data_IF_543873950343
#
_entry.id   IF_543873950343
#
_cell.length_a   1.000
_cell.length_b   1.000
_cell.length_c   1.000
_cell.angle_alpha   90.00
_cell.angle_beta   90.00
_cell.angle_gamma   90.00
#
_symmetry.space_group_name_H-M   'P 1'
#
loop_
_entity.id
_entity.type
_entity.pdbx_description
1 polymer ?
#
# COMPACT_ATOMS: atom_id res chain seq x y z
N UNK A 1 26.26 -14.01 38.75
CA UNK A 1 26.59 -14.26 37.07
C UNK A 1 24.92 -14.31 36.52
N UNK A 2 24.84 -13.03 35.63
CA UNK A 2 23.74 -12.95 34.82
C UNK A 2 23.50 -14.13 33.83
N UNK A 3 22.91 -15.06 33.62
CA UNK A 3 22.92 -15.75 32.54
C UNK A 3 22.49 -15.18 31.10
N UNK A 4 23.42 -15.88 30.32
CA UNK A 4 23.55 -14.92 28.89
C UNK A 4 22.08 -14.85 27.93
N UNK A 5 21.40 -16.28 28.08
CA UNK A 5 20.11 -15.83 27.53
C UNK A 5 18.83 -14.63 27.57
N UNK A 6 19.33 -14.19 29.17
CA UNK A 6 18.57 -13.41 29.75
C UNK A 6 18.67 -11.72 29.01
N UNK A 7 20.32 -11.42 28.59
CA UNK A 7 20.57 -10.13 27.54
C UNK A 7 19.71 -10.76 26.03
N UNK A 8 19.60 -12.20 25.65
CA UNK A 8 19.08 -12.27 24.25
C UNK A 8 17.91 -11.87 24.38
N UNK A 9 16.92 -12.42 25.31
CA UNK A 9 15.33 -12.04 25.53
C UNK A 9 15.45 -10.51 25.99
N UNK A 10 16.22 -9.94 26.63
CA UNK A 10 15.93 -8.39 26.86
C UNK A 10 16.13 -7.68 25.63
N UNK A 11 17.34 -8.12 24.42
CA UNK A 11 17.55 -7.84 22.78
C UNK A 11 16.17 -7.85 22.41
N UNK A 12 15.73 -8.85 22.46
CA UNK A 12 14.71 -9.16 21.68
C UNK A 12 13.22 -8.58 22.48
N UNK A 13 12.62 -8.21 23.41
CA UNK A 13 11.91 -7.10 23.87
C UNK A 13 11.75 -6.24 23.36
N UNK A 14 13.06 -5.52 23.71
CA UNK A 14 13.83 -4.05 22.81
C UNK A 14 13.30 -4.26 22.10
N UNK A 15 13.62 -4.57 20.84
CA UNK A 15 13.65 -4.69 19.41
C UNK A 15 12.18 -4.94 18.88
N UNK A 16 10.99 -5.33 19.65
CA UNK A 16 9.88 -5.30 19.17
C UNK A 16 9.29 -4.49 20.28
N UNK A 17 9.11 -3.79 21.12
CA UNK A 17 8.85 -2.71 22.07
C UNK A 17 9.20 -1.49 20.78
N UNK A 18 10.40 -1.42 20.49
CA UNK A 18 10.68 -0.63 19.50
C UNK A 18 9.95 -0.45 18.15
N UNK A 19 9.77 -1.78 17.62
CA UNK A 19 9.10 -1.80 16.63
C UNK A 19 7.32 -1.17 16.24
N UNK A 20 6.73 -1.93 17.67
CA UNK A 20 5.39 -1.38 18.09
C UNK A 20 5.58 -0.18 18.16
N UNK A 21 6.17 0.73 18.73
CA UNK A 21 6.27 1.88 18.94
C UNK A 21 6.63 3.03 17.64
N UNK A 22 7.76 2.60 17.25
CA UNK A 22 7.24 2.65 15.50
C UNK A 22 5.97 3.06 14.42
N UNK A 23 5.88 1.96 14.93
CA UNK A 23 4.05 1.35 14.03
C UNK A 23 3.10 2.30 14.57
N UNK A 24 3.21 2.58 15.86
CA UNK A 24 1.87 3.43 16.56
C UNK A 24 2.43 4.55 15.97
N UNK A 25 3.70 5.48 15.98
CA UNK A 25 3.47 7.04 15.74
C UNK A 25 3.14 7.23 14.44
N UNK A 26 3.86 6.09 13.39
CA UNK A 26 3.50 5.66 11.95
C UNK A 26 2.02 6.08 11.76
N UNK A 27 1.20 5.38 12.29
CA UNK A 27 -0.54 5.32 12.31
C UNK A 27 -0.90 6.91 13.02
N UNK A 28 -0.34 7.33 14.14
CA UNK A 28 -0.88 8.40 14.45
C UNK A 28 -0.31 10.29 13.48
N UNK A 29 0.69 9.34 12.92
CA UNK A 29 0.69 10.62 11.76
C UNK A 29 0.20 10.37 10.70
N UNK A 30 -0.13 9.29 10.47
CA UNK A 30 -1.12 8.93 9.10
C UNK A 30 -2.40 9.51 9.62
N UNK A 31 -3.10 9.03 10.77
CA UNK A 31 -4.38 9.72 11.63
C UNK A 31 -4.56 11.23 11.27
N UNK A 32 -3.09 11.72 11.92
CA UNK A 32 -3.33 13.22 12.11
C UNK A 32 -3.61 14.08 10.54
N UNK A 33 -2.69 13.21 9.60
CA UNK A 33 -2.52 13.72 8.23
C UNK A 33 -3.73 13.57 7.14
N UNK A 34 -4.44 12.41 7.72
CA UNK A 34 -5.70 12.00 6.81
C UNK A 34 -7.07 12.94 7.68
N UNK A 35 -7.02 13.72 9.15
CA UNK A 35 -8.37 14.26 9.25
C UNK A 35 -7.94 15.65 8.69
N UNK A 36 -6.40 15.81 8.47
CA UNK A 36 -5.78 17.33 7.91
C UNK A 36 -6.55 17.52 6.65
N UNK A 37 -6.72 16.42 5.58
CA UNK A 37 -7.10 16.23 4.19
C UNK A 37 -8.11 15.76 4.09
N UNK A 38 -9.41 15.48 5.07
CA UNK A 38 -10.50 15.19 4.84
C UNK A 38 -10.64 13.75 4.78
N UNK A 39 -9.53 12.84 4.86
CA UNK A 39 -9.20 11.48 4.42
C UNK A 39 -9.80 11.08 5.89
N UNK A 40 -10.40 9.48 6.06
CA UNK A 40 -10.68 8.70 6.73
C UNK A 40 -9.73 7.48 7.18
N UNK A 41 -8.62 7.25 7.44
CA UNK A 41 -7.71 6.44 8.07
C UNK A 41 -8.39 4.94 8.55
N UNK A 42 -8.39 3.75 7.90
CA UNK A 42 -8.65 2.37 8.52
C UNK A 42 -7.41 1.80 9.03
N UNK A 43 -7.67 1.08 9.90
CA UNK A 43 -6.27 -0.04 10.22
C UNK A 43 -6.94 -1.07 11.10
N UNK A 44 -7.27 -2.44 10.67
CA UNK A 44 -6.80 -2.91 9.46
C UNK A 44 -7.59 -2.18 8.22
N UNK A 45 -7.37 -2.09 7.03
CA UNK A 45 -8.36 -2.06 6.11
C UNK A 45 -8.83 -3.18 5.39
N UNK A 46 -10.16 -2.62 5.39
CA UNK A 46 -10.73 -4.12 4.42
C UNK A 46 -11.67 -3.45 3.18
N UNK A 47 -11.02 -3.53 1.69
CA UNK A 47 -11.03 -3.82 0.85
C UNK A 47 -12.62 -4.07 0.11
N UNK A 48 -13.38 -3.14 0.48
CA UNK A 48 -14.92 -2.69 -0.18
C UNK A 48 -14.54 -3.41 -1.92
N UNK A 49 -16.12 -3.26 -2.06
CA UNK A 49 -16.58 -3.17 -3.38
C UNK A 49 -16.25 -1.96 -4.53
N UNK A 50 -16.17 -1.08 -3.53
CA UNK A 50 -16.12 0.50 -4.25
C UNK A 50 -14.94 1.57 -3.52
N UNK A 51 -13.79 1.38 -3.83
CA UNK A 51 -12.77 1.12 -5.19
C UNK A 51 -12.65 -0.42 -4.57
N UNK A 52 -12.58 -1.28 -6.18
CA UNK A 52 -12.52 -2.83 -6.40
C UNK A 52 -10.81 -2.81 -5.56
N UNK A 53 -10.11 -2.58 -5.12
CA UNK A 53 -8.73 -2.31 -4.56
C UNK A 53 -8.27 -4.21 -4.40
N UNK A 54 -8.90 -4.70 -4.29
CA UNK A 54 -8.62 -6.34 -3.93
C UNK A 54 -8.34 -6.88 -5.38
N UNK A 55 -9.47 -6.65 -6.76
CA UNK A 55 -9.44 -7.11 -8.05
C UNK A 55 -8.36 -5.75 -8.82
N UNK A 56 -7.96 -4.89 -8.30
CA UNK A 56 -6.92 -3.94 -8.48
C UNK A 56 -5.59 -4.70 -8.59
N UNK A 57 -5.38 -4.84 -7.45
CA UNK A 57 -4.36 -5.35 -7.04
C UNK A 57 -4.09 -7.33 -7.09
N UNK A 58 -4.97 -7.65 -7.87
CA UNK A 58 -4.72 -8.96 -8.19
C UNK A 58 -4.41 -9.01 -9.29
N UNK A 59 -5.12 -7.73 -10.25
CA UNK A 59 -4.84 -8.09 -11.56
C UNK A 59 -3.23 -7.32 -11.94
N UNK A 60 -2.59 -5.80 -11.08
CA UNK A 60 -1.35 -5.53 -10.96
C UNK A 60 -0.11 -7.05 -10.60
N UNK A 61 -0.47 -7.79 -9.70
CA UNK A 61 0.35 -8.66 -8.86
C UNK A 61 0.29 -10.02 -10.00
N UNK A 62 -0.78 -10.48 -10.56
CA UNK A 62 -0.78 -11.53 -11.29
C UNK A 62 -1.06 -12.88 -10.17
N UNK A 63 -2.08 -12.18 -8.75
CA UNK A 63 -2.60 -13.08 -7.80
C UNK A 63 -2.53 -12.34 -6.47
N UNK A 64 -3.70 -12.72 -5.68
CA UNK A 64 -4.27 -12.11 -4.78
C UNK A 64 -3.81 -11.42 -3.56
N UNK A 65 -3.77 -10.63 -2.94
CA UNK A 65 -2.98 -10.31 -1.74
C UNK A 65 -3.18 -11.04 -0.33
N UNK A 66 -2.17 -11.38 0.63
CA UNK A 66 -1.80 -12.31 1.36
C UNK A 66 -2.98 -11.56 2.64
N UNK A 67 -2.29 -10.06 2.77
CA UNK A 67 -3.09 -8.78 3.93
C UNK A 67 -2.94 -7.71 3.06
N UNK A 68 -4.08 -7.20 4.33
CA UNK A 68 -4.17 -5.82 4.17
C UNK A 68 -3.91 -4.98 5.06
N UNK A 69 -2.62 -3.93 5.40
CA UNK A 69 -2.20 -3.31 6.51
C UNK A 69 -3.48 -1.85 6.89
N UNK A 70 -2.69 -1.04 7.13
CA UNK A 70 -3.84 0.12 6.90
C UNK A 70 -4.27 0.64 5.43
N UNK A 71 -5.05 1.79 5.50
CA UNK A 71 -5.72 2.77 4.04
C UNK A 71 -6.42 3.74 4.76
N UNK A 72 -6.35 4.67 3.35
CA UNK A 72 -7.13 6.27 3.70
C UNK A 72 -8.45 6.68 2.88
N UNK A 73 -9.21 6.37 3.06
CA UNK A 73 -10.45 6.93 1.84
C UNK A 73 -10.90 7.89 1.90
N UNK A 74 -11.30 8.82 0.98
CA UNK A 74 -11.91 10.44 0.52
C UNK A 74 -11.74 10.56 -0.57
N UNK A 75 -12.06 12.17 -0.74
CA UNK A 75 -12.54 12.78 -2.00
C UNK A 75 -11.24 13.58 -2.27
N UNK A 76 -11.10 14.04 -3.26
CA UNK A 76 -9.64 14.48 -3.60
C UNK A 76 -10.51 15.42 -5.00
N UNK A 77 -10.68 16.58 -5.27
CA UNK A 77 -11.12 17.45 -6.50
C UNK A 77 -12.09 16.80 -7.07
N UNK A 78 -13.65 16.30 -5.98
CA UNK A 78 -14.62 15.74 -6.22
C UNK A 78 -14.54 14.54 -6.32
N UNK A 79 -13.55 13.69 -6.63
CA UNK A 79 -13.50 12.14 -6.86
C UNK A 79 -12.85 11.15 -5.54
N UNK A 80 -13.29 10.41 -5.67
CA UNK A 80 -13.58 9.22 -4.42
C UNK A 80 -11.96 8.41 -4.71
N UNK A 81 -11.35 8.62 -3.57
CA UNK A 81 -10.20 7.62 -3.88
C UNK A 81 -10.28 7.14 -2.78
N UNK A 82 -9.30 6.08 -2.72
CA UNK A 82 -8.47 5.10 -1.61
C UNK A 82 -7.61 5.04 -1.81
N UNK A 83 -6.58 4.97 -0.59
CA UNK A 83 -5.34 4.43 -0.56
C UNK A 83 -5.18 3.66 0.07
N UNK A 84 -4.84 2.08 0.16
CA UNK A 84 -4.17 1.00 1.31
C UNK A 84 -2.80 0.84 0.95
N UNK A 85 -2.14 0.20 2.06
CA UNK A 85 -1.22 -0.91 1.84
C UNK A 85 -1.57 -2.60 1.79
N UNK A 86 -1.14 -3.24 0.75
CA UNK A 86 -1.22 -4.52 0.86
C UNK A 86 0.23 -5.29 0.53
N UNK A 87 0.09 -6.91 1.63
CA UNK A 87 1.08 -7.48 1.11
C UNK A 87 0.81 -8.44 0.20
N UNK A 88 1.93 -8.83 -0.89
CA UNK A 88 2.09 -9.51 -1.79
C UNK A 88 3.26 -10.78 -1.73
N UNK A 89 2.97 -11.85 -1.68
CA UNK A 89 4.17 -13.06 -1.69
C UNK A 89 5.15 -12.87 -3.14
N UNK A 90 6.57 -12.42 -2.91
CA UNK A 90 7.52 -13.09 -3.65
C UNK A 90 8.30 -14.12 -3.53
N UNK A 91 8.81 -14.91 -4.66
CA UNK A 91 9.86 -15.45 -4.20
C UNK A 91 10.51 -14.88 -4.03
N UNK A 92 11.84 -15.27 -2.82
CA UNK A 92 13.40 -14.96 -2.54
C UNK A 92 13.91 -16.24 -2.43
N UNK A 93 15.41 -16.16 -2.20
CA UNK A 93 16.68 -17.42 -2.12
C UNK A 93 17.22 -16.88 -0.88
N UNK A 94 16.73 -17.80 0.45
CA UNK A 94 17.41 -17.40 1.13
C UNK A 94 19.24 -17.64 1.03
N UNK A 95 19.72 -17.32 2.49
CA UNK A 95 21.37 -17.38 2.09
C UNK A 95 21.83 -19.01 1.64
N UNK A 96 20.99 -19.57 2.13
CA UNK A 96 21.60 -21.05 1.04
C UNK A 96 20.96 -21.57 0.19
N UNK A 97 20.19 -20.52 -1.11
CA UNK A 97 19.73 -20.82 -2.45
C UNK A 97 18.35 -21.54 -2.04
N UNK A 98 17.97 -21.61 -1.07
CA UNK A 98 16.61 -22.37 -1.14
C UNK A 98 15.38 -21.83 -1.26
N UNK A 99 14.48 -21.64 -1.92
CA UNK A 99 13.50 -20.80 -2.33
C UNK A 99 12.56 -20.96 -0.75
N UNK A 100 12.26 -19.52 -1.03
CA UNK A 100 11.40 -19.04 0.34
C UNK A 100 10.58 -17.93 0.05
N UNK A 101 9.33 -17.81 0.58
CA UNK A 101 8.44 -16.58 0.28
C UNK A 101 8.75 -15.73 1.33
N UNK A 102 9.12 -14.42 0.71
CA UNK A 102 8.72 -13.30 1.80
C UNK A 102 7.48 -12.20 1.33
N UNK A 103 7.05 -11.56 2.14
CA UNK A 103 6.01 -11.02 2.29
C UNK A 103 6.61 -9.00 1.87
N UNK A 104 6.36 -8.71 0.51
CA UNK A 104 6.21 -7.52 -0.16
C UNK A 104 5.28 -6.80 -0.13
N UNK A 105 5.48 -5.55 0.86
CA UNK A 105 4.42 -4.47 1.56
C UNK A 105 4.32 -3.32 -0.24
N UNK A 106 3.55 -2.80 -0.60
CA UNK A 106 3.14 -1.97 -1.64
C UNK A 106 2.14 -1.61 -0.92
N UNK A 107 1.68 0.02 -1.73
CA UNK A 107 0.90 1.10 -1.21
C UNK A 107 0.36 1.28 -2.54
N UNK A 108 -1.22 1.15 -2.78
CA UNK A 108 -2.12 1.46 -4.29
C UNK A 108 -2.86 2.89 -3.80
N UNK A 109 -2.48 3.59 -4.89
CA UNK A 109 -4.00 4.37 -4.88
C UNK A 109 -4.69 4.05 -6.08
N UNK A 110 -6.11 4.10 -5.42
CA UNK A 110 -7.48 3.55 -6.80
C UNK A 110 -8.38 5.20 -6.68
N UNK A 111 -9.11 4.91 -8.44
CA UNK A 111 -10.01 6.00 -8.64
C UNK A 111 -10.62 5.59 -9.57
N UNK A 112 -12.11 6.32 -10.01
CA UNK A 112 -13.12 6.01 -10.90
C UNK A 112 -12.74 6.90 -12.03
N UNK A 113 -12.15 5.85 -13.45
CA UNK A 113 -12.16 6.50 -14.57
C UNK A 113 -13.63 7.22 -15.36
N UNK A 114 -13.36 7.94 -15.80
CA UNK A 114 -14.40 9.00 -16.42
C UNK A 114 -15.43 8.21 -17.52
N UNK A 115 -14.73 7.38 -18.23
CA UNK A 115 -15.25 6.18 -19.66
C UNK A 115 -14.60 5.20 -19.12
N UNK A 116 -15.38 4.33 -19.24
CA UNK A 116 -15.62 2.86 -19.06
C UNK A 116 -14.87 2.16 -20.75
N UNK A 117 -13.57 1.89 -20.52
CA UNK A 117 -12.90 1.36 -22.25
C UNK A 117 -11.79 1.72 -22.30
N UNK A 118 -11.15 2.40 -21.55
CA UNK A 118 -9.36 2.71 -21.37
C UNK A 118 -8.58 1.58 -20.65
N UNK A 119 -8.39 0.16 -21.42
CA UNK A 119 -7.26 -0.41 -20.85
C UNK A 119 -5.57 0.16 -21.38
N UNK A 120 -5.32 -0.21 -20.07
CA UNK A 120 -4.07 -0.15 -19.80
C UNK A 120 -3.50 -1.40 -19.44
N UNK A 121 -2.51 -1.82 -20.03
CA UNK A 121 -1.31 -3.12 -19.93
C UNK A 121 -1.34 -3.48 -18.46
N UNK A 122 -1.20 -4.54 -17.92
CA UNK A 122 -0.65 -4.18 -16.45
C UNK A 122 0.67 -4.16 -16.35
N UNK A 123 1.59 -3.03 -15.96
CA UNK A 123 2.53 -2.84 -15.55
C UNK A 123 3.42 -1.82 -16.61
N UNK A 124 2.25 -1.27 -17.32
CA UNK A 124 3.06 0.16 -17.93
C UNK A 124 3.49 0.70 -16.67
N UNK A 125 4.89 1.47 -16.92
CA UNK A 125 6.26 1.59 -15.92
C UNK A 125 6.26 3.37 -15.92
N UNK A 126 5.51 3.23 -14.76
CA UNK A 126 5.02 5.08 -14.56
C UNK A 126 6.29 5.65 -13.64
N UNK A 127 6.74 7.16 -13.99
CA UNK A 127 7.85 7.60 -12.97
C UNK A 127 7.52 7.08 -11.69
N UNK A 128 8.66 7.43 -11.09
CA UNK A 128 9.37 6.75 -9.69
C UNK A 128 9.00 5.35 -9.16
N UNK A 129 8.95 4.32 -10.76
CA UNK A 129 8.97 2.89 -10.12
C UNK A 129 7.70 2.32 -9.82
N UNK A 130 6.15 3.28 -10.01
CA UNK A 130 5.40 2.64 -10.12
C UNK A 130 4.69 2.26 -11.59
N UNK A 131 3.08 1.84 -10.88
CA UNK A 131 2.66 0.77 -12.00
C UNK A 131 1.27 0.90 -11.98
N UNK A 132 0.86 1.32 -13.17
CA UNK A 132 -0.73 1.58 -13.59
C UNK A 132 -1.47 -0.05 -13.80
N UNK A 133 -2.35 0.28 -13.57
CA UNK A 133 -3.27 -0.98 -13.75
C UNK A 133 -4.97 -0.08 -14.20
N UNK A 134 -5.67 -1.21 -14.58
CA UNK A 134 -7.45 -0.76 -14.67
C UNK A 134 -8.17 -2.25 -14.49
N UNK A 135 -9.32 -1.82 -14.25
CA UNK A 135 -9.92 -2.71 -13.47
C UNK A 135 -11.62 -2.53 -14.12
N UNK A 136 -12.43 -2.30 -14.83
CA UNK A 136 -13.85 -1.69 -15.09
C UNK A 136 -13.79 -0.68 -15.29
N UNK A 137 -14.58 -0.14 -14.33
CA UNK A 137 -14.18 1.71 -14.43
C UNK A 137 -13.35 2.15 -13.40
N UNK A 138 -12.58 1.66 -12.87
CA UNK A 138 -11.53 1.79 -11.82
C UNK A 138 -10.36 1.39 -12.36
N UNK A 139 -9.07 2.73 -12.09
CA UNK A 139 -7.94 2.43 -12.24
C UNK A 139 -7.08 2.09 -10.74
N UNK A 140 -5.80 1.64 -10.65
CA UNK A 140 -4.97 2.18 -9.85
C UNK A 140 -3.30 2.40 -10.25
N UNK A 141 -2.79 3.15 -9.31
CA UNK A 141 -1.43 2.74 -9.06
C UNK A 141 -0.82 2.53 -7.85
N UNK A 142 0.37 1.98 -8.24
CA UNK A 142 1.33 1.16 -7.05
C UNK A 142 2.41 1.78 -6.54
N UNK A 143 2.88 1.40 -5.56
CA UNK A 143 4.28 2.43 -5.02
C UNK A 143 4.74 1.31 -4.47
N UNK A 144 5.93 1.06 -4.29
CA UNK A 144 6.61 -0.30 -3.19
C UNK A 144 6.70 0.56 -1.74
N UNK A 145 6.48 -0.42 -1.13
CA UNK A 145 6.78 0.01 0.73
C UNK A 145 5.34 0.53 1.01
N UNK A 146 5.22 0.90 2.21
CA UNK A 146 4.30 1.00 3.28
C UNK A 146 3.77 2.16 3.30
N UNK A 147 2.34 2.45 3.69
CA UNK A 147 1.46 3.65 3.43
C UNK A 147 2.32 4.43 4.78
N UNK A 148 2.74 5.35 4.31
CA UNK A 148 3.44 6.32 5.44
C UNK A 148 3.16 7.92 4.19
N UNK A 149 3.32 9.11 4.94
CA UNK A 149 2.52 10.59 4.83
C UNK A 149 3.54 10.62 3.49
N UNK A 150 4.37 10.59 3.48
CA UNK A 150 5.45 10.70 1.91
C UNK A 150 4.82 9.71 0.77
N UNK A 151 4.73 8.98 0.76
CA UNK A 151 4.23 8.00 0.07
C UNK A 151 2.61 8.36 -0.13
N UNK A 152 1.70 8.79 0.74
CA UNK A 152 0.11 9.04 0.53
C UNK A 152 0.90 10.53 -0.78
N UNK A 153 1.25 11.91 0.10
CA UNK A 153 1.79 12.78 -0.65
C UNK A 153 2.48 13.03 -1.82
N UNK A 154 3.17 11.54 -2.15
CA UNK A 154 3.53 11.26 -3.82
C UNK A 154 2.94 10.64 -4.42
N UNK A 155 1.64 9.29 -4.07
CA UNK A 155 0.72 9.38 -4.78
C UNK A 155 -0.03 10.73 -5.06
N UNK A 156 -0.88 11.60 -4.58
CA UNK A 156 -1.58 12.57 -4.42
C UNK A 156 -1.18 13.36 -5.73
N UNK A 157 0.02 13.75 -5.20
CA UNK A 157 1.24 14.67 -6.24
C UNK A 157 1.05 14.10 -7.87
N UNK A 158 0.92 12.81 -8.04
CA UNK A 158 1.09 12.82 -9.87
C UNK A 158 -0.57 12.04 -10.33
N UNK A 159 -0.98 12.15 -9.03
CA UNK A 159 -2.48 11.50 -9.40
C UNK A 159 -3.05 12.40 -10.58
N UNK A 160 -3.14 13.33 -10.71
CA UNK A 160 -3.69 14.18 -12.01
C UNK A 160 -2.88 13.66 -13.74
N UNK A 161 -1.31 13.38 -13.14
CA UNK A 161 -1.03 12.82 -14.22
C UNK A 161 -1.26 11.46 -14.76
N UNK A 162 -1.50 10.44 -13.68
CA UNK A 162 -2.17 9.05 -13.87
C UNK A 162 -3.20 9.35 -14.63
N UNK A 163 -4.25 10.11 -14.02
CA UNK A 163 -5.50 10.38 -14.55
C UNK A 163 -5.75 10.80 -16.37
N UNK A 164 -4.55 11.34 -16.78
CA UNK A 164 -4.76 12.07 -17.91
C UNK A 164 -4.16 10.86 -19.01
N UNK A 165 -3.65 9.79 -18.07
CA UNK A 165 -3.82 8.24 -19.57
C UNK A 165 -4.98 7.79 -19.39
N UNK A 166 -5.70 7.82 -18.63
CA UNK A 166 -7.28 7.17 -19.01
C UNK A 166 -8.11 8.17 -19.16
N UNK A 167 -7.81 9.54 -19.97
CA UNK A 167 -9.02 10.25 -20.34
C UNK A 167 -8.34 10.52 -21.65
#
# INVERSE_FOLDING_TARGET
MIPDWLWIVAAIVGVLAAGMLRERWRLRGMEDFARQHGFVLHSPFTPGERPPLAALAERLEGRPPTRWGAGITGVVDGIEIAIAEHETPARGADATGSPHTIGIWRVMAAWPLRSAGVSADPGDPWPHGGQLVCDGEWAAWRLRGNLTQANVETLLAHLPAARRRFE
#
